data_IF_688642611403
#
_entry.id   IF_688642611403
#
_cell.length_a   1.000
_cell.length_b   1.000
_cell.length_c   1.000
_cell.angle_alpha   90.00
_cell.angle_beta   90.00
_cell.angle_gamma   90.00
#
_symmetry.space_group_name_H-M   'P 1'
#
loop_
_entity.id
_entity.type
_entity.pdbx_description
1 polymer ?
#
# COMPACT_ATOMS: atom_id res chain seq x y z
N UNK A 1 -3.84 -7.86 -16.33
CA UNK A 1 -3.51 -6.55 -15.39
C UNK A 1 -4.30 -7.56 -14.07
N UNK A 2 -3.68 -6.97 -13.11
CA UNK A 2 -3.80 -7.33 -11.55
C UNK A 2 -5.13 -6.41 -11.18
N UNK A 3 -6.04 -6.93 -10.55
CA UNK A 3 -6.95 -6.65 -9.92
C UNK A 3 -6.26 -6.04 -8.06
N UNK A 4 -7.11 -5.45 -7.47
CA UNK A 4 -6.85 -5.25 -5.67
C UNK A 4 -7.18 -6.58 -5.30
N UNK A 5 -8.57 -6.99 -5.50
CA UNK A 5 -8.59 -8.41 -5.30
C UNK A 5 -7.70 -9.98 -5.57
N UNK A 6 -6.51 -9.39 -6.50
CA UNK A 6 -5.77 -10.55 -6.44
C UNK A 6 -4.72 -10.17 -5.96
N UNK A 7 -4.47 -8.94 -5.63
CA UNK A 7 -3.51 -8.22 -4.44
C UNK A 7 -3.66 -8.92 -3.12
N UNK A 8 -4.92 -8.89 -2.87
CA UNK A 8 -5.71 -9.33 -1.58
C UNK A 8 -5.80 -10.95 -1.17
N UNK A 9 -6.13 -11.50 -2.25
CA UNK A 9 -5.59 -13.18 -2.31
C UNK A 9 -3.81 -13.60 -2.21
N UNK A 10 -2.96 -12.55 -2.53
CA UNK A 10 -1.65 -12.67 -2.02
C UNK A 10 -1.71 -12.92 -0.62
N UNK A 11 -1.86 -11.51 -0.28
CA UNK A 11 -2.09 -11.54 1.07
C UNK A 11 -2.47 -12.65 2.10
N UNK A 12 -3.81 -12.98 1.89
CA UNK A 12 -3.99 -14.30 2.30
C UNK A 12 -3.64 -15.49 2.10
N UNK A 13 -3.13 -15.51 1.24
CA UNK A 13 -1.27 -17.12 1.25
C UNK A 13 -0.39 -16.26 2.06
N UNK A 14 -0.04 -15.42 1.70
CA UNK A 14 1.11 -14.67 2.75
C UNK A 14 0.76 -15.07 4.38
N UNK A 15 -0.72 -15.07 4.79
CA UNK A 15 -1.21 -14.65 6.26
C UNK A 15 -1.48 -16.25 6.34
N UNK A 16 -2.11 -17.04 6.07
CA UNK A 16 -2.71 -18.81 5.78
C UNK A 16 -2.14 -19.50 5.28
N UNK A 17 -1.38 -19.59 4.15
CA UNK A 17 -0.56 -20.26 3.11
C UNK A 17 0.71 -20.38 3.87
N UNK A 18 1.86 -19.83 3.90
CA UNK A 18 2.91 -20.21 4.42
C UNK A 18 3.39 -20.33 5.88
N UNK A 19 4.44 -21.01 5.90
CA UNK A 19 4.90 -21.65 7.22
C UNK A 19 4.92 -19.80 8.09
N UNK A 20 5.48 -20.40 9.40
CA UNK A 20 5.66 -19.27 10.06
C UNK A 20 6.84 -18.37 9.91
N UNK A 21 7.15 -19.35 9.61
CA UNK A 21 8.75 -18.48 9.42
C UNK A 21 9.07 -17.81 8.23
N UNK A 22 8.46 -18.14 7.24
CA UNK A 22 7.90 -18.12 5.61
C UNK A 22 7.27 -16.28 5.61
N UNK A 23 6.57 -16.32 6.91
CA UNK A 23 5.19 -15.22 6.77
C UNK A 23 5.98 -13.93 7.51
N UNK A 24 6.76 -14.64 8.77
CA UNK A 24 7.80 -13.31 9.19
C UNK A 24 8.45 -12.80 8.41
N UNK A 25 9.10 -13.69 7.61
CA UNK A 25 10.10 -12.90 6.63
C UNK A 25 9.27 -11.77 6.12
N UNK A 26 8.31 -12.09 5.50
CA UNK A 26 7.48 -10.91 4.46
C UNK A 26 7.19 -9.96 5.09
N UNK A 27 6.30 -10.07 6.76
CA UNK A 27 5.49 -8.72 7.34
C UNK A 27 6.82 -7.98 8.05
N UNK A 28 7.72 -8.72 8.52
CA UNK A 28 8.97 -7.96 8.95
C UNK A 28 9.57 -7.36 7.93
N UNK A 29 9.32 -7.56 6.76
CA UNK A 29 9.92 -6.34 5.51
C UNK A 29 8.85 -5.54 5.17
N UNK A 30 7.64 -5.72 5.54
CA UNK A 30 6.74 -5.06 5.54
C UNK A 30 6.42 -3.82 6.70
N UNK A 31 6.63 -4.62 7.09
CA UNK A 31 6.68 -3.34 8.43
C UNK A 31 7.68 -2.71 8.81
N UNK A 32 9.19 -3.17 8.17
CA UNK A 32 10.30 -2.41 8.16
C UNK A 32 10.51 -1.48 6.71
N UNK A 33 9.32 -1.03 6.00
CA UNK A 33 9.26 -0.29 4.54
C UNK A 33 10.22 1.06 5.32
N UNK A 34 10.64 1.63 4.27
CA UNK A 34 11.41 2.96 4.31
C UNK A 34 10.94 3.92 3.43
N UNK A 35 10.75 5.17 3.92
CA UNK A 35 10.32 6.56 3.02
C UNK A 35 10.79 6.53 1.69
N UNK A 36 12.13 6.05 1.47
CA UNK A 36 13.04 6.02 0.06
C UNK A 36 12.73 4.41 -0.71
N UNK A 37 12.71 4.53 -1.88
CA UNK A 37 12.60 3.20 -2.67
C UNK A 37 14.11 3.32 -2.63
N UNK A 38 14.95 1.78 -3.20
CA UNK A 38 16.06 2.11 -3.82
C UNK A 38 16.75 2.60 -4.57
N UNK A 39 15.23 2.91 -5.36
CA UNK A 39 15.55 3.69 -6.95
C UNK A 39 15.67 5.28 -6.13
N UNK A 40 15.24 5.85 -5.40
CA UNK A 40 15.33 7.27 -4.83
C UNK A 40 13.77 7.62 -4.62
N UNK A 41 12.93 6.95 -5.35
CA UNK A 41 11.42 7.15 -5.51
C UNK A 41 10.90 7.43 -3.99
N UNK A 42 10.03 8.32 -3.74
CA UNK A 42 9.50 8.84 -2.16
C UNK A 42 8.13 8.14 -2.29
N UNK A 43 8.37 6.83 -1.27
CA UNK A 43 7.23 5.88 -0.84
C UNK A 43 6.18 6.00 0.28
N UNK A 44 6.79 7.34 0.78
CA UNK A 44 5.64 8.08 1.69
C UNK A 44 4.55 8.43 1.26
N UNK A 45 3.55 7.53 1.03
CA UNK A 45 1.69 7.84 0.26
C UNK A 45 1.27 6.63 0.59
N UNK A 46 0.24 7.02 0.47
CA UNK A 46 -0.77 5.61 0.70
C UNK A 46 -1.26 5.58 2.61
N UNK A 47 -0.85 4.14 2.38
CA UNK A 47 -0.97 3.59 3.94
C UNK A 47 0.56 3.87 4.37
N UNK A 48 1.72 4.10 3.90
CA UNK A 48 3.00 4.55 4.55
C UNK A 48 2.83 6.23 4.48
N UNK A 49 2.00 7.02 4.52
CA UNK A 49 1.50 8.38 4.14
C UNK A 49 2.01 8.83 6.01
N UNK A 50 2.95 9.71 6.40
CA UNK A 50 3.23 10.25 7.74
C UNK A 50 2.05 10.14 8.35
N UNK A 51 1.00 11.30 7.37
CA UNK A 51 -0.15 12.02 8.07
C UNK A 51 -1.45 10.84 8.15
N UNK A 52 -1.55 9.97 7.70
CA UNK A 52 -2.30 8.69 8.07
C UNK A 52 -2.36 8.28 9.19
N UNK A 53 -1.71 8.06 9.96
CA UNK A 53 -2.25 7.75 11.59
C UNK A 53 -2.17 5.96 11.70
N UNK A 54 -2.03 5.53 12.79
CA UNK A 54 -2.38 4.23 12.84
C UNK A 54 -1.26 2.88 12.58
N UNK A 55 -0.48 3.44 11.65
CA UNK A 55 0.58 2.58 11.33
C UNK A 55 -0.05 1.49 10.35
N UNK A 56 0.81 0.89 9.36
CA UNK A 56 0.71 -0.19 8.50
C UNK A 56 2.09 -0.68 8.15
N UNK A 57 2.11 -1.74 7.57
CA UNK A 57 2.54 -3.21 7.43
C UNK A 57 2.22 -2.97 5.72
N UNK A 58 3.19 -1.96 5.32
CA UNK A 58 2.72 -1.90 3.50
C UNK A 58 3.85 -1.67 2.59
N UNK A 59 3.49 -2.28 1.61
CA UNK A 59 4.01 -1.94 0.28
C UNK A 59 3.52 -1.23 -0.26
N UNK A 60 4.60 0.24 -0.99
CA UNK A 60 4.03 0.73 -2.64
C UNK A 60 4.77 0.08 -3.72
N UNK A 61 3.77 0.73 -4.77
CA UNK A 61 4.42 -0.06 -6.27
C UNK A 61 4.01 1.69 -7.04
N UNK A 62 5.48 2.15 -8.12
CA UNK A 62 4.84 3.38 -8.87
C UNK A 62 5.60 2.39 -10.03
N UNK A 63 5.03 3.48 -11.21
CA UNK A 63 5.58 3.11 -12.55
C UNK A 63 4.77 4.23 -13.40
N UNK A 64 5.78 5.05 -14.22
CA UNK A 64 5.31 5.56 -15.07
C UNK A 64 5.02 5.01 -16.59
N UNK A 65 4.32 4.78 -17.24
CA UNK A 65 3.62 4.13 -18.78
C UNK A 65 3.07 4.53 -19.44
N UNK A 66 3.95 5.35 -20.57
CA UNK A 66 3.23 5.94 -21.76
C UNK A 66 3.03 7.12 -20.93
N UNK A 67 1.54 7.72 -21.04
CA UNK A 67 1.10 8.90 -20.55
C UNK A 67 -0.05 8.73 -18.75
N UNK A 68 0.17 7.40 -18.41
CA UNK A 68 -0.01 7.06 -17.19
C UNK A 68 0.96 7.06 -16.06
N UNK A 69 0.65 7.70 -15.09
CA UNK A 69 0.97 7.40 -13.51
C UNK A 69 0.67 6.46 -12.72
N UNK A 70 1.27 5.36 -12.46
CA UNK A 70 0.47 4.37 -11.22
C UNK A 70 1.08 4.71 -9.98
N UNK A 71 0.28 4.30 -9.41
CA UNK A 71 0.66 4.84 -7.50
C UNK A 71 -0.19 3.66 -6.96
N UNK A 72 0.16 2.80 -6.40
CA UNK A 72 -0.34 1.86 -5.48
C UNK A 72 0.10 1.39 -4.06
N UNK A 73 -0.47 1.26 -3.32
CA UNK A 73 -0.86 1.02 -1.73
C UNK A 73 -1.39 0.15 -1.31
N UNK A 74 -0.53 -0.51 -0.54
CA UNK A 74 -1.29 -1.84 -0.25
C UNK A 74 -0.60 -2.68 0.87
N UNK A 75 -1.02 -3.75 1.81
CA UNK A 75 -0.87 -3.52 3.44
C UNK A 75 -2.17 -4.14 4.44
N UNK A 76 -1.33 -4.27 5.63
CA UNK A 76 -2.04 -4.35 6.64
C UNK A 76 -2.44 -3.45 7.73
N UNK A 77 -3.23 -3.17 8.14
CA UNK A 77 -4.26 -2.39 8.73
C UNK A 77 -4.93 -2.42 10.05
N UNK A 78 -4.89 -1.95 11.32
CA UNK A 78 -6.04 -1.63 12.63
C UNK A 78 -4.82 -2.47 13.44
N UNK A 79 -5.68 -2.19 14.51
CA UNK A 79 -5.04 -3.76 15.75
C UNK A 79 -4.48 -4.96 15.38
N UNK A 80 -3.30 -5.78 15.48
CA UNK A 80 -2.43 -6.74 14.87
C UNK A 80 -3.03 -7.01 14.00
N UNK A 81 -2.81 -6.21 13.04
CA UNK A 81 -3.10 -6.24 11.45
C UNK A 81 -3.75 -6.97 11.03
N UNK A 82 -5.11 -6.80 11.54
CA UNK A 82 -6.50 -7.60 11.38
C UNK A 82 -7.21 -6.90 9.96
N UNK A 83 -6.95 -6.07 9.44
CA UNK A 83 -7.56 -5.91 7.94
C UNK A 83 -6.37 -5.73 7.12
N UNK A 84 -6.57 -6.80 5.74
CA UNK A 84 -5.65 -5.87 4.53
C UNK A 84 -6.65 -5.05 3.57
N UNK A 85 -5.84 -4.41 2.92
CA UNK A 85 -6.33 -2.84 2.09
C UNK A 85 -5.36 -3.16 0.72
N UNK A 86 -5.80 -2.72 -0.25
CA UNK A 86 -5.43 -2.51 -1.49
C UNK A 86 -5.78 -1.91 -2.44
N UNK A 87 -5.31 -0.54 -2.54
CA UNK A 87 -5.93 0.86 -3.44
C UNK A 87 -4.89 1.15 -4.52
N UNK A 88 -5.40 0.96 -5.73
CA UNK A 88 -4.71 0.87 -6.89
C UNK A 88 -5.09 2.01 -7.45
N UNK A 89 -4.31 3.14 -7.91
CA UNK A 89 -4.61 4.35 -8.76
C UNK A 89 -3.58 4.69 -9.85
N UNK A 90 -4.34 4.95 -11.06
CA UNK A 90 -4.20 5.36 -12.27
C UNK A 90 -4.03 6.74 -11.91
N UNK A 91 -3.23 7.89 -12.76
CA UNK A 91 -3.61 8.78 -13.07
C UNK A 91 -2.87 9.17 -14.73
N UNK A 92 -2.88 10.86 -14.88
CA UNK A 92 -2.06 11.11 -15.73
C UNK A 92 -0.90 11.57 -15.59
N UNK A 93 0.36 11.27 -16.59
CA UNK A 93 1.89 11.54 -15.69
C UNK A 93 1.95 12.67 -15.87
N UNK A 94 0.90 13.90 -16.70
CA UNK A 94 1.81 14.86 -16.53
C UNK A 94 0.88 15.28 -15.77
N UNK A 95 0.34 15.17 -14.89
CA UNK A 95 -0.22 15.77 -13.59
C UNK A 95 1.13 15.77 -12.03
N UNK A 96 2.31 14.29 -12.46
CA UNK A 96 3.35 14.47 -11.64
C UNK A 96 3.20 13.25 -10.72
N UNK A 97 3.87 13.02 -10.00
CA UNK A 97 3.97 12.17 -8.79
C UNK A 97 3.00 12.95 -7.42
N UNK A 98 3.51 13.81 -6.96
CA UNK A 98 2.99 14.90 -5.81
C UNK A 98 1.22 14.75 -6.27
N UNK A 99 0.86 15.00 -7.22
CA UNK A 99 -0.99 15.19 -7.55
C UNK A 99 -0.94 13.82 -7.16
N UNK A 100 -0.14 12.45 -8.14
CA UNK A 100 -0.91 11.51 -7.71
C UNK A 100 -0.64 10.72 -6.70
N UNK A 101 0.20 11.03 -5.55
CA UNK A 101 0.11 11.08 -3.76
C UNK A 101 -0.50 11.69 -3.63
N UNK A 102 -1.52 12.59 -3.56
CA UNK A 102 -2.86 13.02 -2.81
C UNK A 102 -3.28 12.54 -2.71
N UNK A 103 -3.86 11.96 -4.19
CA UNK A 103 -4.79 11.53 -4.27
C UNK A 103 -5.09 10.16 -3.72
N UNK A 104 -4.02 9.38 -4.11
CA UNK A 104 -4.03 8.14 -3.29
C UNK A 104 -3.61 8.04 -1.58
N UNK A 105 -3.55 9.20 -1.05
CA UNK A 105 -3.56 9.22 0.40
C UNK A 105 -5.03 9.38 0.62
N UNK A 106 -5.52 10.36 -0.14
CA UNK A 106 -7.28 10.49 -0.27
C UNK A 106 -7.96 9.17 -0.39
N UNK A 107 -7.34 8.26 -1.25
CA UNK A 107 -8.38 7.32 -1.73
C UNK A 107 -7.93 6.17 -0.54
N UNK A 108 -6.74 5.87 -0.14
CA UNK A 108 -6.32 5.41 1.37
C UNK A 108 -7.54 5.66 2.56
N UNK A 109 -7.08 7.32 2.73
CA UNK A 109 -8.19 7.25 4.03
C UNK A 109 -9.54 7.32 3.81
N UNK A 110 -10.40 7.28 2.39
CA UNK A 110 -11.56 6.89 2.67
C UNK A 110 -11.69 5.15 2.95
N UNK A 111 -10.41 4.68 2.34
CA UNK A 111 -10.37 3.09 2.52
C UNK A 111 -10.53 2.70 4.28
N UNK A 112 -9.92 3.24 4.74
CA UNK A 112 -9.89 2.79 6.08
C UNK A 112 -10.96 3.86 6.89
N UNK A 113 -11.24 4.80 6.63
CA UNK A 113 -12.26 5.36 7.47
C UNK A 113 -13.57 4.65 7.56
N UNK A 114 -14.24 3.67 7.43
CA UNK A 114 -15.23 2.65 7.55
C UNK A 114 -14.41 1.15 9.30
N UNK A 115 -13.04 1.15 8.74
CA UNK A 115 -12.48 0.41 9.55
C UNK A 115 -11.98 0.91 11.09
N UNK A 116 -11.60 2.74 11.39
CA UNK A 116 -11.61 2.82 12.79
C UNK A 116 -12.56 2.83 13.40
N UNK A 117 -13.81 2.93 12.62
CA UNK A 117 -15.19 2.54 13.64
C UNK A 117 -15.82 1.08 13.90
N UNK A 118 -14.92 -0.02 13.70
CA UNK A 118 -15.12 -1.55 13.41
C UNK A 118 -14.22 -2.64 14.82
#
# INVERSE_FOLDING_TARGET
MISARDVVAVYDDVLTGLSPASRAVVLDALGAATPEGADGFDQAFGLLDPEQGGGADAKQGWMYLGTDLYLHSTGLVGTDDRFVVAVLTVGPASAGADVGRRVGDQAVAAALAPLDAA
#
